data_IF_076495336393
#
_entry.id   IF_076495336393
#
_cell.length_a   1.000
_cell.length_b   1.000
_cell.length_c   1.000
_cell.angle_alpha   90.00
_cell.angle_beta   90.00
_cell.angle_gamma   90.00
#
_symmetry.space_group_name_H-M   'P 1'
#
loop_
_entity.id
_entity.type
_entity.pdbx_description
1 polymer ?
#
# COMPACT_ATOMS: atom_id res chain seq x y z
N UNK A 1 -13.66 12.75 -1.27
CA UNK A 1 -12.18 12.58 -2.39
C UNK A 1 -11.38 11.45 -2.50
N UNK A 2 -11.03 11.05 -3.55
CA UNK A 2 -9.47 10.08 -3.75
C UNK A 2 -8.41 10.53 -3.03
N UNK A 3 -7.51 10.35 -2.12
CA UNK A 3 -6.46 10.49 -1.61
C UNK A 3 -5.44 10.22 -2.76
N UNK A 4 -4.42 10.70 -3.04
CA UNK A 4 -3.52 10.81 -4.17
C UNK A 4 -2.79 9.81 -3.92
N UNK A 5 -2.29 10.06 -2.64
CA UNK A 5 -1.23 9.05 -1.92
C UNK A 5 -1.38 7.64 -2.10
N UNK A 6 -2.97 7.07 -1.65
CA UNK A 6 -3.61 6.30 -1.85
C UNK A 6 -3.61 5.68 -3.31
N UNK A 7 -4.12 6.41 -4.15
CA UNK A 7 -4.31 6.22 -5.91
C UNK A 7 -2.57 5.55 -6.24
N UNK A 8 -1.51 6.51 -5.48
CA UNK A 8 0.08 5.96 -6.16
C UNK A 8 0.23 4.67 -5.17
N UNK A 9 -0.56 4.49 -4.28
CA UNK A 9 0.03 3.14 -3.65
C UNK A 9 -0.67 1.92 -4.29
N UNK A 10 -2.16 2.27 -4.34
CA UNK A 10 -2.27 1.26 -5.34
C UNK A 10 -2.47 0.80 -6.73
N UNK A 11 -1.35 1.37 -7.34
CA UNK A 11 -0.63 1.59 -8.49
C UNK A 11 -0.06 0.61 -8.52
N UNK A 12 1.33 1.10 -7.13
CA UNK A 12 2.53 0.27 -6.91
C UNK A 12 2.26 -0.72 -6.53
N UNK A 13 1.06 -0.86 -5.50
CA UNK A 13 0.93 -2.87 -5.33
C UNK A 13 0.31 -3.70 -6.37
N UNK A 14 -0.29 -2.66 -7.22
CA UNK A 14 -1.17 -3.16 -8.48
C UNK A 14 -1.56 -4.84 -8.18
N UNK A 15 -1.82 -5.87 -8.40
CA UNK A 15 -2.14 -7.04 -8.07
C UNK A 15 -1.02 -8.06 -7.46
N UNK A 16 -0.01 -7.48 -7.07
CA UNK A 16 1.05 -8.00 -6.41
C UNK A 16 0.85 -8.23 -4.90
N UNK A 17 1.39 -8.76 -4.16
CA UNK A 17 1.72 -9.11 -2.67
C UNK A 17 3.30 -8.35 -2.02
N UNK A 18 3.45 -7.30 -2.01
CA UNK A 18 4.96 -6.32 -1.62
C UNK A 18 5.29 -5.80 -0.52
N UNK A 19 6.38 -6.16 0.31
CA UNK A 19 6.84 -5.76 1.57
C UNK A 19 6.68 -4.18 1.47
N UNK A 20 6.98 -4.04 2.84
CA UNK A 20 6.99 -1.82 3.23
C UNK A 20 8.30 -1.79 2.18
N UNK A 21 9.10 -2.25 2.07
CA UNK A 21 10.55 -2.03 1.53
C UNK A 21 10.03 -2.15 -0.22
N UNK A 22 9.40 -3.31 -0.64
CA UNK A 22 9.29 -3.05 -2.16
C UNK A 22 8.64 -2.51 -2.49
N UNK A 23 7.45 -1.95 -1.94
CA UNK A 23 6.32 -0.95 -2.00
C UNK A 23 6.51 0.23 -1.96
N UNK A 24 7.83 0.75 -1.09
CA UNK A 24 8.64 2.11 -1.12
C UNK A 24 9.47 2.14 -2.27
N UNK A 25 10.62 1.17 -2.45
CA UNK A 25 11.02 1.19 -3.90
C UNK A 25 10.21 1.55 -5.26
N UNK A 26 8.72 1.18 -5.24
CA UNK A 26 8.33 0.79 -6.34
C UNK A 26 7.68 2.33 -6.55
N UNK A 27 7.40 3.13 -5.70
CA UNK A 27 6.86 4.27 -5.41
C UNK A 27 7.44 5.28 -5.68
N UNK A 28 9.26 5.29 -5.08
CA UNK A 28 10.30 5.86 -5.45
C UNK A 28 10.40 5.54 -7.30
N UNK A 29 10.46 4.67 -7.82
CA UNK A 29 10.47 4.08 -9.29
C UNK A 29 9.63 4.96 -10.02
N UNK A 30 7.88 5.02 -9.66
CA UNK A 30 7.15 5.11 -10.57
C UNK A 30 6.51 6.61 -10.17
N UNK A 31 6.55 7.15 -9.07
CA UNK A 31 6.14 8.56 -8.63
C UNK A 31 6.96 9.34 -7.91
N UNK A 32 8.45 9.03 -7.59
CA UNK A 32 9.65 9.81 -6.67
C UNK A 32 9.12 9.79 -5.49
N UNK A 33 8.19 9.31 -5.15
CA UNK A 33 8.04 8.94 -3.77
C UNK A 33 9.06 8.23 -2.51
N UNK A 34 9.80 8.96 -1.96
CA UNK A 34 10.60 8.53 -0.90
C UNK A 34 10.91 8.89 0.40
N UNK A 35 9.70 8.44 1.26
CA UNK A 35 9.32 8.39 2.39
C UNK A 35 9.00 7.20 2.55
N UNK A 36 9.95 6.33 3.32
CA UNK A 36 10.19 4.67 3.88
C UNK A 36 9.19 5.07 5.23
N UNK A 37 10.28 5.67 5.88
CA UNK A 37 9.18 5.50 7.45
C UNK A 37 7.85 5.97 7.72
N UNK A 38 7.81 7.35 6.07
CA UNK A 38 5.55 7.33 6.88
C UNK A 38 5.37 6.08 6.06
N UNK A 39 5.74 5.58 4.69
CA UNK A 39 5.35 4.44 4.40
C UNK A 39 4.41 3.68 5.26
N UNK A 40 4.64 2.65 6.22
CA UNK A 40 4.83 1.75 6.85
C UNK A 40 3.51 2.49 7.95
N UNK A 41 3.54 3.90 8.36
CA UNK A 41 2.30 4.51 8.73
C UNK A 41 0.97 4.75 8.03
N UNK A 42 1.34 5.25 7.22
CA UNK A 42 0.13 5.28 5.59
C UNK A 42 -0.53 4.17 5.47
N UNK A 43 0.35 3.06 5.08
CA UNK A 43 -0.02 1.90 4.68
C UNK A 43 -0.84 1.18 6.42
N UNK A 44 -0.60 1.03 7.60
CA UNK A 44 -0.92 0.87 8.53
C UNK A 44 -2.33 1.24 8.55
N UNK A 45 -2.50 2.91 8.10
CA UNK A 45 -3.88 3.63 8.19
C UNK A 45 -4.59 3.25 7.95
N UNK A 46 -4.23 3.00 5.93
CA UNK A 46 -5.20 2.28 5.29
C UNK A 46 -5.58 0.88 5.39
N UNK A 47 -4.81 0.37 5.94
CA UNK A 47 -5.19 -1.41 5.96
C UNK A 47 -6.88 -0.94 7.47
N UNK A 48 -6.40 0.10 8.14
CA UNK A 48 -7.15 0.18 9.48
C UNK A 48 -8.68 0.55 8.93
N UNK A 49 -8.56 1.28 7.87
CA UNK A 49 -9.75 2.15 6.60
C UNK A 49 -10.13 0.59 5.93
N UNK A 50 -9.49 -0.39 5.36
CA UNK A 50 -10.32 -1.42 4.52
C UNK A 50 -9.58 -1.20 3.01
N UNK A 51 -8.78 -0.09 2.81
CA UNK A 51 -7.82 0.01 1.31
C UNK A 51 -7.14 -0.42 1.49
N UNK A 52 -6.29 -0.96 2.19
CA UNK A 52 -4.99 -1.86 1.96
C UNK A 52 -5.22 -2.71 2.58
N UNK A 53 -4.76 -4.37 2.10
CA UNK A 53 -4.81 -5.18 3.25
C UNK A 53 -2.60 -5.52 3.09
N UNK A 54 -3.14 -6.12 4.31
CA UNK A 54 -1.31 -6.57 4.97
C UNK A 54 -1.81 -7.35 6.32
N UNK A 55 -0.37 -8.39 6.19
CA UNK A 55 -0.09 -9.07 7.15
C UNK A 55 1.44 -9.34 7.44
N UNK A 56 1.73 -10.32 8.57
CA UNK A 56 3.13 -10.24 8.63
C UNK A 56 3.74 -11.28 8.30
N UNK A 57 4.63 -11.61 7.47
CA UNK A 57 5.45 -12.51 6.84
C UNK A 57 6.38 -12.95 7.31
N UNK A 58 6.64 -13.87 8.17
CA UNK A 58 7.59 -14.85 8.38
C UNK A 58 9.00 -15.01 7.63
N UNK A 59 8.60 -15.20 6.18
CA UNK A 59 9.60 -16.01 5.40
C UNK A 59 10.11 -14.22 4.34
N UNK A 60 9.17 -13.34 4.73
CA UNK A 60 9.70 -11.73 3.99
C UNK A 60 10.35 -10.71 5.22
N UNK A 61 10.68 -11.42 6.42
CA UNK A 61 10.65 -10.58 7.63
C UNK A 61 9.90 -9.69 7.87
N UNK A 62 8.74 -9.04 7.79
CA UNK A 62 8.15 -8.30 7.63
C UNK A 62 6.54 -7.74 7.61
N UNK A 63 5.91 -6.73 7.53
CA UNK A 63 5.12 -6.88 6.80
C UNK A 63 4.96 -6.65 4.93
N UNK A 64 3.47 -7.52 4.62
CA UNK A 64 3.66 -7.36 3.38
C UNK A 64 2.17 -6.76 3.07
N UNK A 65 1.83 -6.62 1.99
CA UNK A 65 1.05 -5.53 1.50
C UNK A 65 0.14 -5.68 0.28
N UNK A 66 -1.03 -5.64 0.10
CA UNK A 66 -1.69 -5.82 -1.06
C UNK A 66 -3.02 -5.80 -1.07
N UNK A 67 -3.44 -5.14 -2.52
CA UNK A 67 -4.79 -4.69 -2.58
C UNK A 67 -5.87 -5.79 -3.42
N UNK A 68 -7.11 -5.96 -2.74
CA UNK A 68 -8.32 -6.84 -3.40
C UNK A 68 -9.29 -5.65 -4.14
N UNK A 69 -10.37 -6.64 -4.17
CA UNK A 69 -11.44 -6.18 -4.83
C UNK A 69 -12.29 -5.50 -3.70
N UNK A 70 -12.08 -5.56 -2.87
CA UNK A 70 -12.73 -4.96 -1.49
C UNK A 70 -12.23 -3.45 -1.16
N UNK A 71 -10.76 -3.83 -1.55
CA UNK A 71 -10.42 -2.82 -0.73
C UNK A 71 -10.27 -1.39 -2.21
N UNK A 72 -10.54 -2.20 -3.35
CA UNK A 72 -11.24 -1.19 -4.43
C UNK A 72 -12.51 -0.70 -4.45
N UNK A 73 -13.02 -1.47 -4.09
CA UNK A 73 -15.07 -0.88 -3.99
C UNK A 73 -14.99 -0.45 -2.67
N UNK A 74 -14.41 -0.09 -1.69
CA UNK A 74 -14.50 0.65 -0.54
C UNK A 74 -13.71 2.24 -1.18
N UNK A 75 -12.62 2.36 -1.76
CA UNK A 75 -12.18 3.68 -2.21
C UNK A 75 -13.09 4.44 -3.14
N UNK A 76 -14.01 3.50 -3.76
CA UNK A 76 -14.80 4.33 -4.90
C UNK A 76 -16.02 4.89 -4.34
N UNK A 77 -16.10 4.38 -3.20
CA UNK A 77 -17.71 4.83 -2.38
C UNK A 77 -17.88 6.24 -1.93
N UNK A 78 -16.43 7.15 -1.86
CA UNK A 78 -16.35 8.12 -0.99
C UNK A 78 -16.94 9.04 -2.44
#
# INVERSE_FOLDING_TARGET
MKDSLLTMIWESLGDDRLTTRDASERLDSLFGYRCPDDLAKTLSKYRKEGLVKGEISMELGGWVWWIDDDCRSRGEQE
#
